data_IF_960391849680
#
_entry.id   IF_960391849680
#
_cell.length_a   1.000
_cell.length_b   1.000
_cell.length_c   1.000
_cell.angle_alpha   90.00
_cell.angle_beta   90.00
_cell.angle_gamma   90.00
#
_symmetry.space_group_name_H-M   'P 1'
#
loop_
_entity.id
_entity.type
_entity.pdbx_description
1 polymer ?
#
# COMPACT_ATOMS: atom_id res chain seq x y z
N UNK A 1 -54.52 -11.70 -41.25
CA UNK A 1 -53.62 -10.85 -40.52
C UNK A 1 -53.85 -10.81 -39.25
N UNK A 2 -52.85 -11.27 -38.42
CA UNK A 2 -52.06 -11.28 -37.40
C UNK A 2 -50.97 -10.91 -37.48
N UNK A 3 -50.43 -9.70 -36.53
CA UNK A 3 -49.14 -9.18 -37.04
C UNK A 3 -48.57 -9.56 -35.07
N UNK A 4 -47.31 -10.38 -34.73
CA UNK A 4 -47.00 -10.26 -33.76
C UNK A 4 -46.17 -8.79 -33.17
N UNK A 5 -46.53 -8.63 -32.14
CA UNK A 5 -45.39 -7.12 -31.82
C UNK A 5 -44.43 -7.18 -31.34
N UNK A 6 -43.32 -7.08 -31.53
CA UNK A 6 -42.16 -7.56 -30.80
C UNK A 6 -40.96 -6.61 -30.40
N UNK A 7 -41.62 -6.89 -29.01
CA UNK A 7 -40.81 -6.41 -27.80
C UNK A 7 -39.76 -6.38 -27.31
N UNK A 8 -38.64 -5.34 -28.27
CA UNK A 8 -37.36 -5.40 -28.18
C UNK A 8 -36.92 -4.90 -26.84
N UNK A 9 -36.98 -5.98 -25.65
CA UNK A 9 -35.77 -5.33 -24.71
C UNK A 9 -34.67 -5.22 -25.16
N UNK A 10 -34.13 -3.67 -24.76
CA UNK A 10 -32.94 -3.18 -24.74
C UNK A 10 -32.32 -3.66 -23.44
N UNK A 11 -31.58 -4.42 -22.93
CA UNK A 11 -31.02 -4.65 -21.69
C UNK A 11 -29.68 -3.52 -21.74
N UNK A 12 -29.66 -2.61 -20.88
CA UNK A 12 -28.87 -2.19 -20.56
C UNK A 12 -28.08 -1.89 -19.51
N UNK A 13 -26.80 -3.00 -19.86
CA UNK A 13 -25.71 -3.13 -19.31
C UNK A 13 -25.05 -2.09 -18.72
N UNK A 14 -25.41 -1.90 -17.16
CA UNK A 14 -24.93 -0.89 -16.44
C UNK A 14 -24.01 -1.22 -16.34
N UNK A 15 -22.62 -0.13 -15.94
CA UNK A 15 -21.08 -0.10 -16.22
C UNK A 15 -21.28 -0.41 -14.37
N UNK A 16 -20.83 -1.56 -13.40
CA UNK A 16 -20.74 -1.71 -12.47
C UNK A 16 -19.25 -1.73 -11.88
N UNK A 17 -19.60 -0.30 -11.23
CA UNK A 17 -18.03 0.03 -11.16
C UNK A 17 -17.68 -1.23 -10.12
N UNK A 18 -16.62 -1.63 -9.98
CA UNK A 18 -15.85 -2.23 -9.11
C UNK A 18 -15.80 -1.91 -7.68
N UNK A 19 -16.45 -2.93 -6.63
CA UNK A 19 -16.76 -2.37 -5.19
C UNK A 19 -14.97 -2.06 -4.17
N UNK A 20 -15.62 -1.49 -3.77
CA UNK A 20 -14.47 -0.33 -3.22
C UNK A 20 -14.66 -0.26 -1.61
N UNK A 21 -13.82 -0.17 -0.91
CA UNK A 21 -14.29 0.27 1.03
C UNK A 21 -13.61 2.54 0.43
N UNK A 22 -13.78 2.96 1.28
CA UNK A 22 -13.74 4.32 1.77
C UNK A 22 -13.34 3.95 3.41
N UNK A 23 -12.26 5.35 3.20
CA UNK A 23 -11.65 6.06 4.65
C UNK A 23 -12.36 7.32 4.76
N UNK A 24 -12.14 8.12 5.88
CA UNK A 24 -13.32 9.23 5.93
C UNK A 24 -12.48 9.92 6.91
N UNK A 25 -11.87 10.21 7.20
CA UNK A 25 -11.08 11.68 8.29
C UNK A 25 -11.64 12.75 8.82
N UNK A 26 -13.12 13.33 7.67
CA UNK A 26 -13.85 14.92 7.71
C UNK A 26 -14.40 14.67 8.84
N UNK A 27 -15.11 13.75 9.52
CA UNK A 27 -16.61 13.55 10.76
C UNK A 27 -16.09 13.27 11.99
N UNK A 28 -14.89 14.68 12.33
CA UNK A 28 -14.86 14.94 13.55
C UNK A 28 -16.10 15.43 14.17
N UNK A 29 -16.40 14.91 15.76
CA UNK A 29 -17.86 15.36 16.48
C UNK A 29 -17.19 16.26 16.93
N UNK A 30 -18.14 17.36 16.86
CA UNK A 30 -17.68 18.93 16.73
C UNK A 30 -17.96 19.21 18.55
N UNK A 31 -18.78 18.30 19.43
CA UNK A 31 -19.46 18.12 20.60
C UNK A 31 -18.14 17.73 21.36
N UNK A 32 -17.22 16.90 20.94
CA UNK A 32 -16.14 16.20 21.71
C UNK A 32 -14.46 17.30 21.44
N UNK A 33 -14.43 17.84 22.58
CA UNK A 33 -13.14 19.17 21.99
C UNK A 33 -11.52 18.00 21.81
N UNK A 34 -12.13 17.34 21.93
CA UNK A 34 -10.13 16.41 21.92
C UNK A 34 -10.13 15.11 20.86
N UNK A 35 -11.50 15.73 19.88
CA UNK A 35 -11.67 14.75 18.96
C UNK A 35 -11.71 15.64 17.29
N UNK A 36 -10.48 15.38 16.67
CA UNK A 36 -10.29 16.31 14.80
C UNK A 36 -10.31 15.62 14.01
N UNK A 37 -10.32 15.88 12.72
CA UNK A 37 -10.37 15.03 11.73
C UNK A 37 -8.56 14.86 11.36
N UNK A 38 -8.99 13.72 10.15
CA UNK A 38 -7.51 13.08 10.05
C UNK A 38 -7.58 13.49 8.65
N UNK A 39 -6.43 14.20 8.02
CA UNK A 39 -6.01 14.37 6.76
C UNK A 39 -5.40 12.52 6.27
N UNK A 40 -5.77 12.36 5.31
CA UNK A 40 -4.65 10.76 4.96
C UNK A 40 -3.45 11.29 3.54
N UNK A 41 -2.41 10.88 4.58
CA UNK A 41 -1.00 11.41 3.87
C UNK A 41 -0.29 10.13 2.94
N UNK A 42 -0.34 9.11 3.47
CA UNK A 42 -0.44 7.97 2.64
C UNK A 42 -0.90 6.91 2.73
N UNK A 43 -1.02 6.05 1.44
CA UNK A 43 -2.06 4.69 1.49
C UNK A 43 -0.76 3.82 0.91
N UNK A 44 -0.25 2.97 1.68
CA UNK A 44 0.71 1.96 1.49
C UNK A 44 1.97 2.08 1.10
N UNK A 45 2.26 3.28 1.71
CA UNK A 45 3.58 3.89 1.44
C UNK A 45 3.35 5.46 -0.24
N UNK A 46 2.01 5.35 -0.65
CA UNK A 46 2.04 6.04 -1.75
C UNK A 46 1.61 7.56 -1.17
N UNK A 47 1.83 8.32 -1.47
CA UNK A 47 1.71 9.58 -0.44
C UNK A 47 0.08 10.28 -1.71
N UNK A 48 -0.98 10.63 -0.29
CA UNK A 48 -2.15 11.34 -1.12
C UNK A 48 -2.16 12.92 -0.30
N UNK A 49 -2.29 13.84 -1.33
CA UNK A 49 -2.26 15.13 -1.06
C UNK A 49 -3.54 15.80 -0.19
N UNK A 50 -2.96 15.34 1.44
CA UNK A 50 -3.65 15.51 2.75
C UNK A 50 -5.16 15.61 2.31
N UNK A 51 -6.08 14.36 1.65
CA UNK A 51 -6.99 14.18 1.61
C UNK A 51 -7.54 14.12 2.89
N UNK A 52 -8.99 14.42 3.00
CA UNK A 52 -9.93 14.01 4.18
C UNK A 52 -10.96 12.37 3.78
N UNK A 53 -10.74 12.13 2.52
CA UNK A 53 -11.41 11.05 1.87
C UNK A 53 -11.07 10.40 0.58
N UNK A 54 -10.85 9.09 0.93
CA UNK A 54 -9.99 8.25 -0.45
C UNK A 54 -10.99 6.99 -0.20
N UNK A 55 -10.99 6.94 -1.31
CA UNK A 55 -11.45 5.74 -1.81
C UNK A 55 -10.41 4.30 -1.70
N UNK A 56 -10.48 3.56 -1.57
CA UNK A 56 -9.23 2.56 -1.20
C UNK A 56 -9.96 0.87 -1.87
N UNK A 57 -8.43 0.34 -2.39
CA UNK A 57 -8.91 -1.06 -2.44
C UNK A 57 -9.46 -1.93 -1.72
N UNK A 58 -10.59 -2.77 -1.87
CA UNK A 58 -11.10 -4.20 -0.60
C UNK A 58 -9.63 -4.43 -0.65
N UNK A 59 -9.33 -5.13 0.60
CA UNK A 59 -7.89 -5.62 1.26
C UNK A 59 -7.13 -5.18 2.21
N UNK A 60 -6.15 -5.28 2.67
CA UNK A 60 -5.37 -4.35 3.49
C UNK A 60 -4.38 -3.65 3.49
N UNK A 61 -4.52 -2.33 4.13
CA UNK A 61 -3.35 -1.31 3.71
C UNK A 61 -3.25 -0.44 5.04
N UNK A 62 -2.04 -0.08 4.92
CA UNK A 62 -1.51 0.93 5.41
C UNK A 62 -1.56 2.67 5.43
N UNK A 63 -2.45 2.76 6.54
CA UNK A 63 -3.17 4.27 6.09
C UNK A 63 -2.60 5.07 6.97
N UNK A 64 -1.33 6.35 6.25
CA UNK A 64 -1.02 7.25 7.36
C UNK A 64 -1.91 8.30 6.92
N UNK A 65 -2.35 8.92 8.66
CA UNK A 65 -3.23 9.54 8.93
C UNK A 65 -2.77 10.75 9.60
N UNK A 66 -2.59 12.13 9.70
CA UNK A 66 -2.19 13.06 10.22
C UNK A 66 -3.84 13.94 10.73
N UNK A 67 -3.09 14.15 12.11
CA UNK A 67 -3.92 15.46 13.05
C UNK A 67 -4.36 16.47 12.32
N UNK A 68 -5.78 17.10 12.56
CA UNK A 68 -5.85 18.62 12.29
C UNK A 68 -5.69 19.35 13.48
N UNK A 69 -5.54 18.70 14.38
CA UNK A 69 -5.98 19.44 16.20
C UNK A 69 -4.31 19.75 16.21
N UNK A 70 -4.45 21.11 16.94
CA UNK A 70 -3.42 21.12 17.95
C UNK A 70 -2.05 20.75 18.38
N UNK A 71 -0.71 20.33 17.38
CA UNK A 71 0.04 20.32 18.60
C UNK A 71 1.04 21.40 19.16
N UNK A 72 1.32 21.09 20.21
CA UNK A 72 1.36 22.36 21.11
C UNK A 72 3.65 22.40 20.46
N UNK A 73 4.01 20.91 19.98
CA UNK A 73 5.58 21.05 19.88
C UNK A 73 5.84 21.23 18.20
N UNK A 74 6.38 21.65 18.13
CA UNK A 74 7.01 22.33 16.81
C UNK A 74 7.72 20.88 16.23
N UNK A 75 7.78 19.61 17.46
CA UNK A 75 8.73 18.87 17.17
C UNK A 75 7.62 17.01 17.03
N UNK A 76 6.47 17.43 17.18
CA UNK A 76 5.43 16.43 17.12
C UNK A 76 5.29 15.76 15.99
N UNK A 77 5.31 14.52 16.19
CA UNK A 77 4.92 13.84 14.52
C UNK A 77 3.63 13.48 14.48
N UNK A 78 3.32 14.58 12.93
CA UNK A 78 1.61 14.49 13.15
C UNK A 78 0.83 13.64 12.58
N UNK A 79 1.46 12.77 12.49
CA UNK A 79 1.50 11.41 11.67
C UNK A 79 1.42 10.13 12.35
N UNK A 80 0.28 9.16 12.17
CA UNK A 80 -0.35 7.78 12.78
C UNK A 80 -0.16 7.13 11.58
N UNK A 81 -0.03 5.50 12.01
CA UNK A 81 -0.33 4.90 10.89
C UNK A 81 -1.52 3.74 11.34
N UNK A 82 -2.30 3.63 10.65
CA UNK A 82 -3.94 3.25 10.52
C UNK A 82 -3.53 1.85 9.56
N UNK A 83 -3.58 0.74 10.20
CA UNK A 83 -3.86 -0.57 9.57
C UNK A 83 -5.22 -0.87 9.44
N UNK A 84 -5.52 -1.04 8.48
CA UNK A 84 -6.73 -1.60 7.88
C UNK A 84 -7.11 -2.39 6.71
N UNK A 85 -7.72 -3.87 6.94
CA UNK A 85 -8.28 -4.56 6.21
C UNK A 85 -9.84 -4.28 6.05
N UNK A 86 -9.61 -3.68 4.75
CA UNK A 86 -10.32 -2.98 4.07
C UNK A 86 -11.55 -3.79 3.58
N UNK A 87 -12.96 -4.12 4.05
CA UNK A 87 -13.66 -4.72 3.49
C UNK A 87 -14.57 -3.74 2.05
N UNK A 88 -15.10 -5.00 1.16
CA UNK A 88 -16.15 -4.23 -0.04
C UNK A 88 -17.03 -3.51 0.82
N UNK A 89 -17.11 -2.14 0.21
CA UNK A 89 -18.44 -1.50 -0.26
C UNK A 89 -18.62 -1.14 1.63
N UNK A 90 -17.40 -1.07 1.99
CA UNK A 90 -17.21 -0.31 3.85
C UNK A 90 -16.40 0.86 3.50
N UNK A 91 -17.63 1.69 4.38
CA UNK A 91 -16.85 3.21 5.01
C UNK A 91 -16.78 3.20 6.16
N UNK A 92 -14.98 3.26 6.99
CA UNK A 92 -14.19 3.81 8.10
C UNK A 92 -14.31 5.07 7.81
N UNK A 93 -15.08 5.74 8.98
CA UNK A 93 -15.07 6.92 9.46
C UNK A 93 -14.10 6.53 10.49
N UNK A 94 -12.82 7.47 10.60
CA UNK A 94 -11.57 7.99 11.65
C UNK A 94 -11.69 9.44 12.19
N UNK A 95 -10.98 8.87 13.36
CA UNK A 95 -10.22 10.52 14.04
C UNK A 95 -9.35 10.96 14.78
N UNK A 96 -9.39 12.19 14.88
CA UNK A 96 -8.03 11.75 15.74
C UNK A 96 -8.41 12.07 17.00
N UNK A 97 -8.05 11.41 18.62
CA UNK A 97 -8.55 11.56 19.41
C UNK A 97 -7.15 11.98 20.73
N UNK A 98 -6.82 13.43 21.01
CA UNK A 98 -6.46 13.68 21.48
C UNK A 98 -6.36 13.30 22.75
N UNK A 99 -4.46 13.55 23.85
CA UNK A 99 -5.27 13.13 25.16
C UNK A 99 -5.47 14.93 25.62
N UNK A 100 -6.27 14.89 26.83
CA UNK A 100 -6.75 15.96 27.60
C UNK A 100 -5.73 16.84 28.36
N UNK A 101 -4.94 16.13 28.65
CA UNK A 101 -3.61 17.03 29.49
C UNK A 101 -1.92 16.60 28.42
N UNK A 102 -2.24 16.39 27.46
CA UNK A 102 -1.03 16.83 26.45
C UNK A 102 -1.89 16.84 24.73
N UNK A 103 -1.69 17.27 24.40
CA UNK A 103 -2.14 17.89 23.15
C UNK A 103 -1.41 17.04 21.37
N UNK A 104 0.01 16.67 22.26
CA UNK A 104 1.19 16.43 21.34
C UNK A 104 0.65 14.72 21.01
N UNK A 105 0.08 13.92 21.87
CA UNK A 105 -0.20 12.63 22.13
C UNK A 105 -1.64 12.50 21.58
N UNK A 106 -1.81 11.69 20.40
CA UNK A 106 -3.18 11.24 19.84
C UNK A 106 -2.81 10.16 19.66
N UNK A 107 -4.43 9.44 19.37
CA UNK A 107 -4.50 8.29 18.89
C UNK A 107 -5.95 7.90 17.97
N UNK A 108 -5.71 7.16 17.25
CA UNK A 108 -6.75 7.00 15.66
C UNK A 108 -8.10 6.60 16.12
N UNK A 109 -8.71 6.94 16.31
CA UNK A 109 -10.45 6.49 17.01
C UNK A 109 -11.17 6.19 15.75
N UNK A 110 -11.54 4.63 15.28
CA UNK A 110 -13.14 4.70 14.58
C UNK A 110 -13.77 5.02 15.37
N UNK A 111 -14.67 6.04 14.37
CA UNK A 111 -16.18 6.56 14.80
C UNK A 111 -17.07 5.28 14.22
N UNK A 112 -16.94 5.07 12.84
CA UNK A 112 -18.10 3.82 12.70
C UNK A 112 -17.52 3.59 11.36
N UNK A 113 -18.40 2.58 11.30
CA UNK A 113 -18.10 1.73 10.08
C UNK A 113 -19.51 1.21 9.83
N UNK A 114 -19.47 1.38 8.58
CA UNK A 114 -21.37 1.58 7.34
C UNK A 114 -20.76 0.89 6.23
N UNK A 115 -22.09 0.49 5.51
CA UNK A 115 -22.11 0.37 4.55
C UNK A 115 -22.04 1.59 3.56
N UNK A 116 -21.79 1.17 2.17
CA UNK A 116 -21.55 2.58 1.22
C UNK A 116 -22.84 2.29 0.48
N UNK A 117 -24.53 2.96 0.14
CA UNK A 117 -25.28 2.54 -0.25
C UNK A 117 -25.05 2.43 -1.64
N UNK A 118 -24.58 2.96 -1.91
CA UNK A 118 -24.21 3.16 -3.90
C UNK A 118 -23.44 1.57 -4.18
N UNK A 119 -22.57 1.05 -3.29
CA UNK A 119 -21.89 -0.42 -3.60
C UNK A 119 -22.28 -1.71 -3.19
N UNK A 120 -22.21 -2.49 -4.14
CA UNK A 120 -22.78 -3.68 -4.08
C UNK A 120 -21.21 -4.64 -3.97
N UNK A 121 -20.99 -5.46 -2.66
CA UNK A 121 -20.38 -6.26 -2.46
C UNK A 121 -20.40 -7.46 -3.71
N UNK A 122 -18.84 -7.76 -3.71
CA UNK A 122 -18.71 -9.30 -4.30
C UNK A 122 -19.56 -10.44 -3.56
N UNK A 123 -20.31 -11.59 -4.40
CA UNK A 123 -20.54 -12.27 -3.61
C UNK A 123 -19.76 -12.88 -2.81
N UNK A 124 -19.71 -13.09 -1.30
CA UNK A 124 -18.88 -13.69 -0.74
C UNK A 124 -17.96 -15.07 -1.08
N UNK A 125 -17.36 -15.24 -1.17
CA UNK A 125 -16.26 -16.23 -1.86
C UNK A 125 -16.41 -17.42 -0.45
N UNK A 126 -16.34 -18.44 0.08
CA UNK A 126 -16.15 -19.08 0.93
C UNK A 126 -14.45 -18.63 1.87
N UNK A 127 -14.41 -18.54 2.99
CA UNK A 127 -13.31 -18.39 3.51
C UNK A 127 -12.14 -19.45 3.66
N UNK A 128 -12.04 -19.78 2.30
CA UNK A 128 -10.69 -20.59 1.96
C UNK A 128 -9.43 -20.13 2.19
N UNK A 129 -8.76 -20.91 3.59
CA UNK A 129 -7.48 -20.59 4.01
C UNK A 129 -6.50 -20.29 2.71
N UNK A 130 -6.35 -19.09 2.84
CA UNK A 130 -5.37 -18.51 1.38
C UNK A 130 -4.37 -19.41 1.23
N UNK A 131 -4.15 -19.93 0.50
CA UNK A 131 -2.82 -20.93 0.07
C UNK A 131 -1.47 -20.19 -0.57
N UNK A 132 -0.88 -19.77 -0.14
CA UNK A 132 0.24 -18.68 -0.73
C UNK A 132 1.20 -19.78 -1.74
N UNK A 133 0.68 -19.67 -2.92
CA UNK A 133 1.73 -20.48 -3.60
C UNK A 133 3.21 -20.12 -3.75
N UNK A 134 3.80 -21.39 -4.35
CA UNK A 134 5.35 -21.22 -3.95
C UNK A 134 5.86 -20.05 -4.85
N UNK A 135 5.47 -19.67 -5.74
CA UNK A 135 5.99 -18.31 -6.32
C UNK A 135 5.79 -17.29 -5.53
N UNK A 136 5.25 -17.05 -4.48
CA UNK A 136 5.35 -15.86 -3.38
C UNK A 136 5.89 -16.31 -2.47
N UNK A 137 6.38 -17.20 -2.82
CA UNK A 137 7.38 -17.26 -1.46
C UNK A 137 8.71 -17.49 -1.95
N UNK A 138 10.31 -17.46 -0.84
CA UNK A 138 11.16 -17.28 -1.33
C UNK A 138 11.79 -18.54 -1.61
N UNK A 139 13.25 -19.26 -1.86
CA UNK A 139 13.64 -20.36 -1.83
C UNK A 139 14.75 -20.08 -0.86
N UNK A 140 14.05 -21.09 0.37
CA UNK A 140 14.45 -20.59 1.54
C UNK A 140 14.51 -19.78 2.13
N UNK A 141 15.28 -20.26 3.85
CA UNK A 141 14.73 -18.78 4.84
C UNK A 141 15.72 -17.37 4.20
N UNK A 142 15.32 -16.39 4.37
CA UNK A 142 15.78 -15.06 4.13
C UNK A 142 16.18 -14.57 5.81
N UNK A 143 17.42 -14.03 5.89
CA UNK A 143 18.02 -13.24 6.92
C UNK A 143 17.40 -11.86 6.61
N UNK A 144 18.10 -10.82 7.75
CA UNK A 144 18.01 -9.72 7.95
C UNK A 144 18.91 -9.46 6.75
N UNK A 145 18.67 -9.11 5.62
CA UNK A 145 19.50 -8.19 4.54
C UNK A 145 19.72 -7.04 4.89
N UNK A 146 21.29 -6.11 4.99
CA UNK A 146 21.37 -4.88 5.38
C UNK A 146 21.62 -4.19 3.69
N UNK A 147 22.17 -2.25 3.78
CA UNK A 147 21.74 -1.77 2.67
C UNK A 147 22.59 -2.32 1.67
N UNK A 148 23.53 -2.90 1.98
CA UNK A 148 24.72 -3.41 1.28
C UNK A 148 24.28 -4.67 -0.10
N UNK A 149 23.68 -5.46 0.96
CA UNK A 149 23.44 -6.58 0.18
C UNK A 149 22.24 -6.65 -0.43
N UNK A 150 21.47 -5.52 -0.58
CA UNK A 150 20.44 -5.12 -1.45
C UNK A 150 21.31 -4.45 -2.87
N UNK A 151 19.91 -5.42 -3.81
CA UNK A 151 21.17 -5.29 -5.32
C UNK A 151 19.84 -5.01 -6.62
N UNK A 152 20.10 -4.57 -7.59
CA UNK A 152 18.94 -4.31 -8.79
C UNK A 152 18.42 -6.28 -8.63
N UNK A 153 18.75 -7.02 -8.45
CA UNK A 153 18.99 -8.27 -8.83
C UNK A 153 17.75 -9.35 -7.19
N UNK A 154 17.64 -8.37 -6.21
CA UNK A 154 16.67 -8.47 -5.29
C UNK A 154 15.13 -8.48 -5.66
N UNK A 155 14.45 -9.40 -5.49
CA UNK A 155 12.79 -9.58 -5.98
C UNK A 155 12.30 -8.69 -4.63
N UNK A 156 11.10 -8.63 -5.05
CA UNK A 156 10.10 -8.10 -3.90
C UNK A 156 9.66 -9.38 -2.60
N UNK A 157 9.56 -10.64 -3.20
CA UNK A 157 9.61 -12.31 -2.39
C UNK A 157 10.49 -12.05 -1.59
N UNK A 158 11.55 -11.72 -1.61
CA UNK A 158 13.00 -11.72 -0.87
C UNK A 158 12.97 -10.56 0.34
N UNK A 159 13.12 -9.42 -0.64
CA UNK A 159 12.90 -8.09 0.31
C UNK A 159 11.50 -7.72 1.11
N UNK A 160 10.67 -8.32 0.70
CA UNK A 160 9.03 -8.44 1.86
C UNK A 160 9.58 -9.40 2.78
N UNK A 161 10.09 -10.71 2.95
CA UNK A 161 10.89 -11.48 3.65
C UNK A 161 11.56 -10.83 4.72
N UNK A 162 12.42 -10.58 4.06
CA UNK A 162 13.89 -9.98 4.84
C UNK A 162 13.47 -8.75 5.38
N UNK A 163 12.00 -7.92 4.86
CA UNK A 163 11.67 -6.73 5.97
C UNK A 163 10.95 -7.59 7.70
N UNK A 164 10.14 -8.65 7.57
CA UNK A 164 10.01 -9.62 8.50
C UNK A 164 11.15 -9.85 9.25
N UNK A 165 12.26 -10.37 8.62
CA UNK A 165 13.52 -11.05 8.96
C UNK A 165 13.79 -10.11 10.09
N UNK A 166 14.34 -8.37 9.38
CA UNK A 166 15.14 -7.59 9.82
C UNK A 166 13.97 -6.86 11.49
N UNK A 167 12.62 -6.88 10.95
CA UNK A 167 11.58 -6.43 12.41
C UNK A 167 11.96 -7.40 13.52
N UNK A 168 11.88 -8.79 13.44
CA UNK A 168 12.49 -10.09 14.08
C UNK A 168 13.68 -9.38 14.81
N UNK A 169 14.58 -9.08 13.82
CA UNK A 169 16.07 -8.80 14.55
C UNK A 169 16.24 -7.41 15.48
N UNK A 170 15.26 -6.66 15.04
CA UNK A 170 14.89 -4.82 15.51
C UNK A 170 15.72 -3.98 14.83
N UNK A 171 16.61 -4.80 13.81
CA UNK A 171 17.43 -3.83 12.65
C UNK A 171 16.27 -3.07 11.52
N UNK A 172 15.89 -2.04 12.50
CA UNK A 172 14.81 -1.21 11.56
C UNK A 172 15.33 -0.44 10.23
N UNK A 173 16.46 -0.36 10.21
CA UNK A 173 17.26 0.59 9.53
C UNK A 173 17.21 -0.36 7.84
N UNK A 174 17.92 -1.56 8.35
CA UNK A 174 17.59 -2.65 7.21
C UNK A 174 16.03 -3.21 6.69
N UNK A 175 15.14 -2.93 7.71
CA UNK A 175 13.61 -3.46 7.30
C UNK A 175 13.31 -2.12 6.69
N UNK A 176 13.91 -0.53 6.87
CA UNK A 176 13.18 0.43 6.15
C UNK A 176 13.62 0.11 5.27
N UNK A 177 14.68 -0.24 4.79
CA UNK A 177 15.84 0.38 3.32
C UNK A 177 15.08 -1.30 2.45
N UNK A 178 15.20 -2.43 2.82
CA UNK A 178 14.23 -3.42 2.59
C UNK A 178 12.53 -2.85 2.26
N UNK A 179 11.98 -2.67 2.73
CA UNK A 179 10.74 -2.17 2.65
C UNK A 179 10.50 -1.12 0.97
N UNK A 180 11.00 -0.46 1.35
CA UNK A 180 11.46 1.03 0.20
C UNK A 180 12.09 0.36 -1.43
N UNK A 181 13.11 -0.63 -1.28
CA UNK A 181 13.09 -1.28 -2.24
C UNK A 181 11.79 -2.04 -2.73
N UNK A 182 11.39 -2.66 -2.20
CA UNK A 182 10.39 -3.84 -2.23
C UNK A 182 9.19 -3.18 -2.71
N UNK A 183 8.58 -2.27 -2.01
CA UNK A 183 8.01 -1.25 -2.92
C UNK A 183 8.08 -0.53 -4.54
N UNK A 184 9.49 0.12 -3.98
CA UNK A 184 9.59 0.48 -5.50
C UNK A 184 9.78 -0.69 -6.72
N UNK A 185 10.49 -1.48 -6.48
CA UNK A 185 10.03 -2.89 -7.04
C UNK A 185 9.27 -3.90 -7.78
N UNK A 186 8.02 -3.68 -6.79
CA UNK A 186 6.52 -4.14 -6.99
C UNK A 186 5.69 -3.00 -7.74
N UNK A 187 6.48 -1.73 -7.64
CA UNK A 187 5.73 -1.02 -8.61
C UNK A 187 6.02 -0.69 -9.97
N UNK A 188 7.63 -1.00 -10.06
CA UNK A 188 7.96 -0.99 -11.33
C UNK A 188 7.77 -2.16 -12.27
N UNK A 189 7.58 -3.48 -11.54
CA UNK A 189 6.98 -4.28 -12.14
C UNK A 189 5.46 -4.31 -12.40
N UNK A 190 4.79 -3.36 -11.86
CA UNK A 190 3.61 -3.39 -12.19
C UNK A 190 3.36 -2.73 -13.42
N UNK A 191 4.48 -1.64 -13.58
CA UNK A 191 4.26 -0.69 -14.84
C UNK A 191 4.62 -1.91 -16.13
N UNK A 192 5.38 -2.93 -15.49
CA UNK A 192 5.95 -3.34 -17.09
C UNK A 192 4.74 -4.90 -17.50
N UNK A 193 4.45 -5.57 -16.46
CA UNK A 193 3.33 -6.48 -16.43
C UNK A 193 2.12 -5.76 -16.36
N UNK A 194 1.82 -6.05 -18.05
CA UNK A 194 0.61 -5.27 -18.49
C UNK A 194 -1.05 -5.80 -17.60
N UNK A 195 -0.64 -7.27 -17.28
CA UNK A 195 -2.06 -7.99 -16.46
C UNK A 195 -2.26 -7.76 -15.44
N UNK A 196 -3.51 -6.82 -14.58
CA UNK A 196 -3.37 -6.53 -13.35
C UNK A 196 -4.06 -7.36 -12.17
N UNK A 197 -4.42 -8.39 -12.89
CA UNK A 197 -4.56 -9.65 -11.51
C UNK A 197 -3.24 -10.47 -11.63
N UNK A 198 -2.01 -10.29 -11.67
CA UNK A 198 -0.87 -10.42 -11.66
C UNK A 198 -0.43 -9.56 -10.63
N UNK A 199 -1.05 -8.56 -10.45
CA UNK A 199 -0.20 -7.72 -8.94
C UNK A 199 -1.18 -7.78 -7.98
N UNK A 200 -2.14 -8.40 -7.87
CA UNK A 200 -2.43 -9.10 -6.19
C UNK A 200 -1.31 -10.09 -5.77
N UNK A 201 -0.39 -10.48 -6.53
CA UNK A 201 0.55 -11.74 -5.82
C UNK A 201 1.33 -11.14 -4.96
N UNK A 202 1.74 -9.59 -4.78
CA UNK A 202 2.04 -8.99 -3.68
C UNK A 202 1.27 -8.54 -2.12
N UNK A 203 0.41 -8.89 -2.19
CA UNK A 203 -0.70 -9.25 -1.43
C UNK A 203 -0.48 -10.46 -0.72
N UNK A 204 0.16 -11.37 -1.62
CA UNK A 204 0.17 -12.91 -0.94
C UNK A 204 1.34 -12.53 -0.91
N UNK A 205 2.34 -11.97 -0.82
CA UNK A 205 3.37 -12.07 -0.54
C UNK A 205 3.87 -11.07 0.71
N UNK A 206 3.67 -10.13 0.89
CA UNK A 206 3.00 -9.58 2.32
C UNK A 206 2.09 -10.49 3.54
N UNK A 207 1.36 -11.39 3.22
CA UNK A 207 0.41 -12.19 3.48
C UNK A 207 1.42 -13.57 4.40
N UNK A 208 2.58 -13.87 3.62
CA UNK A 208 3.72 -14.61 4.02
C UNK A 208 4.56 -14.22 4.78
N UNK A 209 4.58 -12.86 4.73
CA UNK A 209 5.95 -12.41 5.39
C UNK A 209 5.55 -11.73 6.70
N UNK A 210 5.34 -10.12 6.20
CA UNK A 210 5.32 -8.59 7.34
C UNK A 210 3.63 -9.16 8.21
N UNK A 211 2.54 -10.05 7.45
CA UNK A 211 1.38 -10.09 8.05
C UNK A 211 1.60 -11.07 9.41
N UNK A 212 2.71 -12.17 9.04
CA UNK A 212 3.50 -13.12 9.76
C UNK A 212 3.70 -12.62 11.63
N UNK A 213 4.21 -11.36 11.47
CA UNK A 213 4.64 -10.59 12.64
C UNK A 213 3.51 -10.40 13.87
N UNK A 214 3.43 -10.23 14.84
CA UNK A 214 3.17 -10.46 16.05
C UNK A 214 2.81 -8.24 15.74
N UNK A 215 1.00 -8.61 16.59
CA UNK A 215 0.99 -6.71 16.55
C UNK A 215 1.58 -5.66 16.86
N UNK A 216 2.49 -5.87 17.87
CA UNK A 216 3.69 -5.40 18.80
C UNK A 216 4.94 -4.94 17.57
N UNK A 217 5.38 -6.32 17.12
CA UNK A 217 6.57 -6.16 15.94
C UNK A 217 6.17 -4.93 15.15
N UNK A 218 4.85 -5.42 14.46
CA UNK A 218 4.41 -3.92 13.91
C UNK A 218 4.37 -2.89 13.74
N UNK A 219 3.69 -2.72 15.19
CA UNK A 219 3.46 -1.54 15.37
C UNK A 219 4.44 -0.68 15.86
N UNK A 220 6.03 -1.26 16.39
CA UNK A 220 7.48 -0.73 16.56
C UNK A 220 7.73 -0.39 14.99
N UNK A 221 7.67 -1.44 14.10
CA UNK A 221 8.02 -0.89 12.45
C UNK A 221 7.48 0.32 12.27
N UNK A 222 6.06 0.64 12.05
CA UNK A 222 5.29 1.32 11.81
C UNK A 222 5.68 2.99 12.63
N UNK A 223 6.24 2.76 13.95
CA UNK A 223 6.73 4.03 14.43
C UNK A 223 8.25 4.55 14.09
N UNK A 224 8.74 3.06 14.14
CA UNK A 224 10.38 3.67 12.92
C UNK A 224 10.67 4.07 11.64
N UNK A 225 9.31 3.46 10.86
CA UNK A 225 9.11 4.22 9.48
C UNK A 225 8.50 5.32 9.91
N UNK A 226 7.28 5.59 10.22
CA UNK A 226 6.97 7.50 10.16
C UNK A 226 7.92 8.27 10.66
N UNK A 227 8.79 7.95 12.03
CA UNK A 227 10.25 8.55 12.42
C UNK A 227 10.97 8.93 11.06
N UNK A 228 11.59 7.83 10.35
CA UNK A 228 12.20 8.00 9.11
C UNK A 228 11.60 9.11 7.71
N UNK A 229 10.27 8.42 7.60
CA UNK A 229 9.34 9.43 6.51
C UNK A 229 9.44 11.23 7.08
N UNK A 230 9.40 11.23 8.67
CA UNK A 230 9.72 12.63 9.06
C UNK A 230 11.14 13.33 8.63
N UNK A 231 12.00 12.43 8.37
CA UNK A 231 13.55 12.66 8.05
C UNK A 231 13.91 13.21 7.22
N UNK A 232 14.93 13.91 6.66
CA UNK A 232 16.02 13.89 6.09
C UNK A 232 16.27 12.95 5.22
N UNK A 233 16.34 11.73 5.60
CA UNK A 233 17.04 10.04 5.18
C UNK A 233 16.23 9.66 4.21
N UNK A 234 15.06 10.56 4.23
CA UNK A 234 14.13 10.26 2.96
C UNK A 234 14.52 10.44 1.80
N UNK A 235 15.14 11.45 1.63
CA UNK A 235 16.23 11.80 0.50
C UNK A 235 17.26 11.19 0.16
N UNK A 236 18.20 10.38 1.45
CA UNK A 236 18.90 9.88 0.83
C UNK A 236 18.46 8.41 0.09
N UNK A 237 17.88 7.76 0.48
CA UNK A 237 17.02 6.78 0.02
C UNK A 237 16.59 6.91 -1.31
N UNK A 238 16.13 7.96 -1.85
CA UNK A 238 15.83 8.24 -3.47
C UNK A 238 16.91 8.21 -4.11
N UNK A 239 18.24 8.76 -3.51
CA UNK A 239 19.54 8.84 -4.48
C UNK A 239 20.00 7.56 -4.20
N UNK A 240 20.18 6.45 -3.26
CA UNK A 240 20.00 4.97 -2.99
C UNK A 240 19.73 4.51 -4.14
N UNK A 241 18.21 4.48 -4.14
CA UNK A 241 18.04 3.86 -5.06
C UNK A 241 17.84 3.74 -6.60
N UNK A 242 18.26 5.36 -7.08
CA UNK A 242 18.50 5.54 -7.99
C UNK A 242 19.98 5.14 -8.08
N UNK A 243 20.84 4.77 -7.65
CA UNK A 243 22.04 4.16 -7.54
C UNK A 243 22.38 2.75 -7.43
N UNK A 244 21.29 2.39 -7.27
CA UNK A 244 21.14 0.47 -7.48
C UNK A 244 20.30 0.29 -8.88
N UNK A 245 19.29 1.65 -9.23
CA UNK A 245 18.90 0.96 -10.58
C UNK A 245 17.60 0.07 -10.42
N UNK A 246 17.31 0.36 -11.98
CA UNK A 246 15.84 -0.81 -12.48
C UNK A 246 16.36 -1.85 -11.96
N UNK A 247 14.91 -2.74 -11.67
CA UNK A 247 15.11 -3.78 -11.34
C UNK A 247 15.81 -4.86 -12.34
N UNK A 248 16.44 -5.68 -12.67
CA UNK A 248 17.71 -6.55 -13.91
C UNK A 248 16.96 -8.15 -13.39
N UNK A 249 15.90 -8.48 -13.25
CA UNK A 249 15.20 -9.98 -13.36
C UNK A 249 14.55 -9.72 -13.70
N UNK A 250 13.36 -10.62 -14.43
CA UNK A 250 12.58 -11.17 -14.65
C UNK A 250 11.02 -10.99 -13.32
N UNK A 251 10.01 -10.73 -13.68
CA UNK A 251 8.76 -10.61 -12.33
C UNK A 251 8.46 -11.67 -12.29
N UNK A 252 9.02 -12.78 -12.34
CA UNK A 252 8.05 -14.47 -12.18
C UNK A 252 7.11 -14.51 -11.30
N UNK A 253 7.32 -13.92 -10.42
CA UNK A 253 6.46 -13.61 -9.28
C UNK A 253 5.31 -13.10 -9.84
N UNK A 254 4.92 -12.40 -10.40
CA UNK A 254 4.02 -11.51 -11.13
C UNK A 254 3.51 -12.28 -12.35
N UNK A 255 4.32 -13.06 -13.21
CA UNK A 255 4.40 -13.66 -14.23
C UNK A 255 3.58 -15.25 -13.98
N UNK A 256 4.07 -15.78 -13.17
CA UNK A 256 3.28 -17.24 -12.49
C UNK A 256 2.00 -17.23 -11.75
N UNK A 257 1.66 -15.85 -11.62
CA UNK A 257 0.60 -15.40 -11.06
C UNK A 257 -1.11 -15.44 -12.44
N UNK A 258 -0.42 -15.39 -13.53
CA UNK A 258 -1.22 -14.77 -14.40
C UNK A 258 -2.28 -16.29 -14.88
N UNK A 259 -3.33 -16.11 -15.09
CA UNK A 259 -4.64 -16.95 -15.56
C UNK A 259 -3.92 -17.62 -16.83
N UNK A 260 -4.22 -18.89 -17.47
CA UNK A 260 -3.24 -20.23 -18.41
C UNK A 260 -3.35 -19.71 -19.37
N UNK A 261 -4.33 -18.31 -19.97
CA UNK A 261 -4.65 -18.12 -21.24
C UNK A 261 -3.75 -16.75 -21.50
N UNK A 262 -2.78 -17.00 -21.44
CA UNK A 262 -1.59 -16.01 -21.33
C UNK A 262 -1.51 -14.78 -22.38
N UNK A 263 -1.76 -13.68 -22.83
CA UNK A 263 -1.39 -13.03 -23.65
C UNK A 263 0.11 -12.73 -23.31
N UNK A 264 0.84 -11.79 -24.73
CA UNK A 264 2.07 -11.89 -24.83
C UNK A 264 2.68 -10.68 -24.08
N UNK A 265 3.66 -10.86 -22.87
CA UNK A 265 4.08 -9.96 -21.94
C UNK A 265 5.22 -9.78 -22.80
N UNK A 266 5.70 -8.39 -22.74
CA UNK A 266 6.93 -7.97 -23.61
C UNK A 266 8.14 -7.76 -21.94
N UNK A 267 8.38 -8.60 -21.36
CA UNK A 267 9.17 -8.52 -20.52
C UNK A 267 10.61 -7.99 -20.06
N UNK A 268 10.96 -8.10 -21.72
CA UNK A 268 12.18 -7.84 -22.45
C UNK A 268 11.96 -6.22 -22.82
N UNK A 269 12.00 -5.61 -21.58
CA UNK A 269 12.03 -3.64 -22.25
C UNK A 269 13.49 -3.74 -22.87
N UNK A 270 12.93 -2.55 -23.60
CA UNK A 270 14.57 -1.72 -24.12
C UNK A 270 14.91 -1.25 -22.93
N UNK A 271 16.21 -0.72 -22.93
CA UNK A 271 16.87 0.52 -22.28
C UNK A 271 16.22 1.60 -21.63
N UNK A 272 15.98 1.86 -22.80
CA UNK A 272 14.92 3.38 -22.98
C UNK A 272 13.53 3.59 -22.29
N UNK A 273 13.01 2.27 -22.69
CA UNK A 273 12.09 1.75 -21.68
C UNK A 273 11.69 1.39 -20.31
N UNK A 274 13.28 1.14 -20.21
CA UNK A 274 13.40 0.50 -18.69
C UNK A 274 13.67 1.69 -17.63
N UNK A 275 14.33 2.42 -18.22
CA UNK A 275 14.98 3.70 -17.81
C UNK A 275 13.77 5.32 -17.42
N UNK A 276 12.71 5.00 -18.36
CA UNK A 276 11.28 5.79 -18.57
C UNK A 276 10.45 4.93 -17.63
N UNK A 277 10.14 3.91 -16.93
CA UNK A 277 9.63 3.48 -16.17
C UNK A 277 10.02 3.62 -14.63
N UNK A 278 11.44 3.45 -14.62
CA UNK A 278 12.31 3.78 -13.30
C UNK A 278 12.37 4.92 -13.22
N UNK A 279 12.19 5.84 -13.89
CA UNK A 279 12.20 7.32 -13.48
C UNK A 279 10.42 7.64 -12.89
N UNK A 280 9.45 7.19 -13.62
CA UNK A 280 8.34 7.01 -13.19
C UNK A 280 8.06 6.51 -11.57
N UNK A 281 8.85 5.37 -11.67
CA UNK A 281 8.87 4.66 -10.53
C UNK A 281 9.73 5.62 -9.24
N UNK A 282 10.39 6.33 -9.04
CA UNK A 282 11.38 7.30 -8.55
C UNK A 282 10.33 8.73 -8.19
N UNK A 283 9.86 9.16 -9.28
CA UNK A 283 9.08 10.42 -8.87
C UNK A 283 7.41 9.63 -8.28
N UNK A 284 6.95 9.57 -9.05
CA UNK A 284 5.35 8.88 -8.66
C UNK A 284 5.38 8.05 -7.75
N UNK A 285 5.92 6.71 -7.45
CA UNK A 285 5.98 6.26 -6.51
C UNK A 285 6.35 6.45 -4.87
N UNK A 286 7.88 7.08 -5.28
CA UNK A 286 9.02 7.40 -4.26
C UNK A 286 8.90 8.71 -3.93
N UNK A 287 8.24 9.35 -4.78
CA UNK A 287 8.24 11.25 -4.76
C UNK A 287 9.67 11.67 -4.25
N UNK A 288 10.52 10.86 -5.24
CA UNK A 288 11.48 11.75 -5.38
C UNK A 288 11.81 12.91 -5.99
N UNK A 289 11.54 14.11 -5.79
CA UNK A 289 11.76 15.49 -6.29
C UNK A 289 12.97 15.88 -6.88
N UNK A 290 13.63 16.16 -8.42
CA UNK A 290 14.47 16.89 -8.73
C UNK A 290 14.56 18.00 -7.75
N UNK A 291 15.93 18.06 -7.51
CA UNK A 291 16.68 19.26 -6.58
C UNK A 291 15.64 20.50 -7.46
N UNK A 292 14.87 21.43 -6.86
CA UNK A 292 14.72 22.74 -7.45
C UNK A 292 15.95 23.26 -7.93
N UNK A 293 16.34 23.42 -9.04
CA UNK A 293 17.54 24.05 -9.54
C UNK A 293 17.32 25.74 -9.23
#
# INVERSE_FOLDING_TARGET
MKLPLIISCLILAGCQSTPYAMIDGSQSKISDADNYNVEIIAIDGAFQSGKLTKNIKPGYHTVHLSTTGPLRSRKATSTLVYPLLAKECMRYVVSAQHGPSNKDDWEIKVLDERLIPACTPSPAEPEVAVVIPDYAKPTGDISCLTQDQLTNQTTPVVLLHSVAACIKSQDYNSAINAYFLAGAYAYFDSLRVTHKLSHAVVDLIKKDSIWTLSALEQQNFEQKLAEYLASEQKQQTCEWVKTIGAPDYAPQYMLQHLPQDGAPQNTDLSADIKATLFNATLNDYLGCSSPQT
#
